data_IF_863020502792
#
_entry.id   IF_863020502792
#
_cell.length_a   1.000
_cell.length_b   1.000
_cell.length_c   1.000
_cell.angle_alpha   90.00
_cell.angle_beta   90.00
_cell.angle_gamma   90.00
#
_symmetry.space_group_name_H-M   'P 1'
#
loop_
_entity.id
_entity.type
_entity.pdbx_description
1 polymer ?
#
# COMPACT_ATOMS: atom_id res chain seq x y z
N UNK A 1 11.46 -25.44 8.94
CA UNK A 1 10.82 -24.59 9.60
C UNK A 1 10.69 -23.28 9.09
N UNK A 2 9.94 -22.69 9.29
CA UNK A 2 9.20 -21.32 8.57
C UNK A 2 9.21 -20.27 9.97
N UNK A 3 9.60 -19.09 10.28
CA UNK A 3 9.44 -18.47 10.79
C UNK A 3 7.96 -17.85 10.19
N UNK A 4 6.99 -17.52 10.63
CA UNK A 4 5.87 -17.24 10.31
C UNK A 4 5.87 -16.18 12.00
N UNK A 5 5.55 -14.77 11.92
CA UNK A 5 4.96 -13.85 12.49
C UNK A 5 3.30 -13.54 12.56
N UNK A 6 2.39 -14.34 13.41
CA UNK A 6 0.97 -13.96 13.20
C UNK A 6 1.30 -11.66 13.65
N UNK A 7 0.32 -12.05 12.20
CA UNK A 7 0.66 -10.20 12.56
C UNK A 7 -1.11 -9.94 12.96
N UNK A 8 -0.78 -9.14 14.21
CA UNK A 8 -2.35 -8.53 14.78
C UNK A 8 -2.12 -7.58 14.74
N UNK A 9 -3.98 -7.15 14.92
CA UNK A 9 -3.83 -5.31 14.19
C UNK A 9 -5.10 -5.44 15.05
N UNK A 10 -4.91 -4.14 16.08
CA UNK A 10 -6.08 -3.43 16.81
C UNK A 10 -7.45 -3.09 16.05
N UNK A 11 -8.33 -3.74 16.09
CA UNK A 11 -9.52 -2.83 15.38
C UNK A 11 -10.26 -2.59 16.81
N UNK A 12 -10.98 -1.07 16.35
CA UNK A 12 -11.83 -0.02 17.27
C UNK A 12 -13.51 -0.05 16.84
N UNK A 13 -14.31 -0.40 17.13
CA UNK A 13 -15.26 -0.01 16.71
C UNK A 13 -15.77 0.80 17.88
N UNK A 14 -16.33 1.85 17.04
CA UNK A 14 -17.19 2.85 17.93
C UNK A 14 -18.80 3.08 17.78
N UNK A 15 -19.61 2.54 17.97
CA UNK A 15 -21.06 2.51 18.10
C UNK A 15 -22.14 3.45 18.78
N UNK A 16 -22.46 4.97 17.68
CA UNK A 16 -23.13 5.73 17.94
C UNK A 16 -24.86 5.39 18.29
N UNK A 17 -25.51 6.31 19.18
CA UNK A 17 -26.90 6.25 19.34
C UNK A 17 -26.84 8.02 19.30
N UNK A 18 -28.09 8.27 18.22
CA UNK A 18 -28.82 9.51 17.71
C UNK A 18 -29.98 9.56 18.32
N UNK A 19 -30.43 10.29 19.61
CA UNK A 19 -31.69 10.45 19.37
C UNK A 19 -32.93 11.13 18.79
N UNK A 20 -33.38 10.59 18.09
CA UNK A 20 -34.73 10.99 17.29
C UNK A 20 -34.85 12.67 17.43
N UNK A 21 -35.10 12.66 18.82
CA UNK A 21 -35.74 14.12 19.30
C UNK A 21 -34.74 15.38 19.48
N UNK A 22 -33.74 15.17 19.54
CA UNK A 22 -32.90 16.09 19.53
C UNK A 22 -31.44 16.23 18.96
N UNK A 23 -31.71 15.16 17.65
CA UNK A 23 -30.80 14.69 17.02
C UNK A 23 -29.10 14.75 17.03
N UNK A 24 -28.85 14.54 18.42
CA UNK A 24 -27.88 14.55 18.93
C UNK A 24 -27.20 13.53 19.04
N UNK A 25 -26.05 13.02 18.65
CA UNK A 25 -25.33 11.40 18.91
C UNK A 25 -24.10 11.96 19.77
N UNK A 26 -24.58 10.64 20.31
CA UNK A 26 -23.86 9.74 21.79
C UNK A 26 -22.87 8.71 21.25
N UNK A 27 -21.93 8.68 22.20
CA UNK A 27 -21.39 7.72 21.94
C UNK A 27 -22.18 6.14 22.75
N UNK A 28 -22.43 5.12 22.54
CA UNK A 28 -22.82 3.75 23.06
C UNK A 28 -22.21 3.03 23.60
N UNK A 29 -20.87 2.70 22.91
CA UNK A 29 -20.14 1.77 23.48
C UNK A 29 -18.60 1.62 22.36
N UNK A 30 -17.49 1.53 23.12
CA UNK A 30 -16.43 1.33 22.44
C UNK A 30 -16.00 0.26 22.37
N UNK A 31 -15.69 -0.80 21.36
CA UNK A 31 -15.08 -2.09 21.59
C UNK A 31 -14.02 -2.21 20.56
N UNK A 32 -12.93 -2.59 21.43
CA UNK A 32 -11.27 -2.71 21.21
C UNK A 32 -11.51 -4.42 21.20
N UNK A 33 -10.87 -4.63 19.89
CA UNK A 33 -10.48 -6.10 19.71
C UNK A 33 -9.26 -6.22 18.81
N UNK A 34 -8.17 -7.34 19.35
CA UNK A 34 -7.17 -7.68 18.31
C UNK A 34 -7.80 -8.99 17.48
N UNK A 35 -7.33 -8.51 15.69
CA UNK A 35 -8.15 -9.49 15.16
C UNK A 35 -6.48 -9.88 14.35
N UNK A 36 -6.13 -11.01 13.89
CA UNK A 36 -5.44 -11.82 13.44
C UNK A 36 -5.75 -11.59 11.66
N UNK A 37 -5.04 -11.00 11.00
CA UNK A 37 -5.21 -10.76 9.57
C UNK A 37 -4.09 -11.58 8.68
N UNK A 38 -3.90 -12.97 9.31
CA UNK A 38 -2.95 -14.32 8.81
C UNK A 38 -1.48 -13.84 9.08
N UNK A 39 -0.67 -14.88 8.55
CA UNK A 39 0.68 -15.55 8.82
C UNK A 39 1.54 -14.22 7.94
N UNK A 40 2.19 -13.94 8.06
CA UNK A 40 3.18 -13.08 7.67
C UNK A 40 4.96 -14.00 7.49
N UNK A 41 5.41 -13.73 6.49
CA UNK A 41 6.86 -14.29 6.15
C UNK A 41 7.70 -13.55 7.10
N UNK A 42 8.30 -13.93 8.17
CA UNK A 42 9.55 -13.30 8.57
C UNK A 42 10.70 -12.83 7.94
N UNK A 43 11.55 -11.90 8.28
CA UNK A 43 13.07 -11.70 8.11
C UNK A 43 14.12 -12.01 8.15
N UNK A 44 15.12 -13.30 8.01
CA UNK A 44 16.21 -13.31 8.82
C UNK A 44 17.21 -12.39 9.03
N UNK A 45 18.05 -12.77 9.55
CA UNK A 45 19.43 -11.81 10.15
C UNK A 45 20.11 -11.65 8.37
N UNK A 46 19.36 -12.09 7.81
CA UNK A 46 20.59 -12.12 6.58
C UNK A 46 19.43 -11.43 5.46
N UNK A 47 18.57 -10.73 5.55
CA UNK A 47 17.78 -10.18 4.56
C UNK A 47 16.56 -11.11 3.71
N UNK A 48 16.66 -12.59 4.24
CA UNK A 48 16.06 -13.64 3.34
C UNK A 48 14.76 -13.97 4.06
N UNK A 49 14.06 -14.71 2.73
CA UNK A 49 12.96 -15.52 3.27
C UNK A 49 12.45 -16.83 3.21
N UNK A 50 12.33 -17.73 4.32
CA UNK A 50 11.99 -19.26 4.41
C UNK A 50 10.61 -19.09 3.17
N UNK A 51 10.62 -19.59 2.36
CA UNK A 51 9.35 -20.13 1.47
C UNK A 51 9.13 -21.38 1.13
N UNK A 52 8.29 -21.93 1.38
CA UNK A 52 8.17 -23.92 1.78
C UNK A 52 9.76 -24.00 1.67
N UNK A 53 9.99 -24.04 2.52
CA UNK A 53 11.47 -24.81 3.18
C UNK A 53 12.56 -24.16 1.80
N UNK A 54 12.30 -23.24 1.07
CA UNK A 54 13.25 -22.81 0.58
C UNK A 54 13.93 -21.44 1.28
N UNK A 55 15.31 -20.93 0.93
CA UNK A 55 15.56 -19.91 1.19
C UNK A 55 15.24 -18.97 0.13
N UNK A 56 14.92 -17.85 0.37
CA UNK A 56 14.58 -16.92 -1.16
C UNK A 56 14.95 -15.61 -0.51
N UNK A 57 15.40 -14.68 -1.74
CA UNK A 57 15.91 -13.24 -1.43
C UNK A 57 14.65 -12.33 -2.53
N UNK A 58 13.97 -11.26 -1.81
CA UNK A 58 13.10 -10.34 -2.72
C UNK A 58 14.36 -9.27 -2.76
N UNK A 59 14.56 -8.62 -4.10
CA UNK A 59 15.15 -7.58 -5.30
C UNK A 59 13.98 -6.37 -4.90
N UNK A 60 14.57 -5.41 -4.81
CA UNK A 60 14.04 -4.33 -4.91
C UNK A 60 13.89 -3.73 -6.57
N UNK A 61 12.65 -3.63 -6.70
CA UNK A 61 12.33 -3.00 -8.14
C UNK A 61 12.40 -1.58 -8.40
N UNK A 62 12.92 -1.24 -9.63
CA UNK A 62 13.01 0.08 -10.00
C UNK A 62 11.59 0.42 -10.68
N UNK A 63 10.90 1.10 -10.56
CA UNK A 63 9.64 1.76 -10.99
C UNK A 63 9.75 3.06 -11.11
N UNK A 64 9.36 3.81 -11.84
CA UNK A 64 9.13 5.55 -11.74
C UNK A 64 7.95 5.84 -10.99
N UNK A 65 8.19 6.29 -9.97
CA UNK A 65 7.33 7.44 -9.14
C UNK A 65 6.07 7.66 -9.85
N UNK A 66 4.89 7.82 -9.28
CA UNK A 66 3.97 8.27 -9.68
C UNK A 66 4.13 10.09 -9.83
N UNK A 67 4.02 10.57 -10.56
CA UNK A 67 3.84 12.05 -11.01
C UNK A 67 3.79 12.26 -12.33
N UNK A 68 4.22 13.84 -12.99
CA UNK A 68 3.28 14.42 -13.93
C UNK A 68 4.99 14.30 -14.88
N UNK A 69 5.29 13.96 -15.77
CA UNK A 69 6.15 13.65 -16.39
C UNK A 69 6.22 14.47 -18.02
N UNK A 70 6.89 14.92 -18.65
CA UNK A 70 6.89 16.08 -19.80
C UNK A 70 8.40 15.17 -20.58
N UNK A 71 8.05 14.90 -22.01
CA UNK A 71 8.88 14.29 -23.08
C UNK A 71 9.01 15.17 -23.81
N UNK A 72 9.47 15.18 -24.83
CA UNK A 72 9.93 15.49 -26.17
C UNK A 72 10.28 14.83 -26.97
N UNK A 73 9.98 14.83 -28.45
CA UNK A 73 10.88 13.73 -29.50
C UNK A 73 11.63 13.92 -29.87
N UNK A 74 12.29 15.04 -29.66
CA UNK A 74 13.55 15.59 -29.73
C UNK A 74 13.60 15.81 -31.41
N UNK A 75 12.55 16.29 -32.35
CA UNK A 75 12.36 16.78 -33.92
C UNK A 75 12.47 15.19 -34.87
N UNK A 76 12.31 14.39 -34.06
CA UNK A 76 12.56 12.94 -34.77
C UNK A 76 10.74 12.43 -35.43
N UNK A 77 9.64 13.08 -35.06
CA UNK A 77 8.50 11.88 -35.73
C UNK A 77 8.60 13.58 -36.47
N UNK A 78 8.31 14.96 -36.83
CA UNK A 78 8.23 15.71 -38.28
C UNK A 78 9.03 15.99 -38.58
N UNK A 79 9.08 15.81 -40.11
CA UNK A 79 10.30 16.11 -41.15
C UNK A 79 10.16 17.61 -41.60
N UNK A 80 9.49 18.37 -40.60
CA UNK A 80 9.65 19.95 -40.52
C UNK A 80 10.84 20.70 -39.42
N UNK A 81 11.39 19.47 -38.13
CA UNK A 81 12.14 19.56 -37.71
C UNK A 81 11.28 20.09 -35.81
N UNK A 82 10.26 20.32 -36.41
CA UNK A 82 8.85 21.47 -34.98
C UNK A 82 9.41 19.97 -33.59
N UNK A 83 9.87 20.04 -32.60
CA UNK A 83 9.91 19.76 -31.18
C UNK A 83 8.22 19.65 -31.09
N UNK A 84 7.77 18.43 -30.82
CA UNK A 84 6.53 18.13 -30.33
C UNK A 84 6.44 17.55 -28.59
N UNK A 85 6.23 18.40 -27.67
CA UNK A 85 5.80 17.94 -26.44
C UNK A 85 4.61 17.09 -26.25
N UNK A 86 5.29 16.01 -25.17
CA UNK A 86 3.50 15.40 -24.37
C UNK A 86 3.89 15.68 -23.01
N UNK A 87 2.59 15.25 -22.10
CA UNK A 87 2.47 15.51 -20.88
C UNK A 87 1.98 14.47 -20.47
N UNK A 88 2.83 13.40 -19.57
CA UNK A 88 2.11 12.46 -19.20
C UNK A 88 1.56 12.33 -17.45
N UNK A 89 0.61 11.58 -17.03
CA UNK A 89 0.57 11.22 -15.59
C UNK A 89 0.19 9.99 -15.06
N UNK A 90 1.30 9.66 -14.59
CA UNK A 90 1.42 8.40 -14.10
C UNK A 90 1.07 8.21 -12.40
#
# INVERSE_FOLDING_TARGET
FIVWKVQEVSFKEVKYVVDEETSEKSIKYIKEQEVSIGELPTMTSHGTFIINGIERVIVSQMHRSPGVFFDSDKGKTYSSGKLIYSARII
#
